data_IF_136043008455
#
_entry.id   IF_136043008455
#
_cell.length_a   1.000
_cell.length_b   1.000
_cell.length_c   1.000
_cell.angle_alpha   90.00
_cell.angle_beta   90.00
_cell.angle_gamma   90.00
#
_symmetry.space_group_name_H-M   'P 1'
#
loop_
_entity.id
_entity.type
_entity.pdbx_description
1 polymer ?
#
# COMPACT_ATOMS: atom_id res chain seq x y z
N UNK A 1 53.93 -39.42 -16.53
CA UNK A 1 55.18 -38.26 -17.15
C UNK A 1 55.03 -38.11 -18.22
N UNK A 2 54.65 -39.31 -19.55
CA UNK A 2 54.62 -38.76 -21.26
C UNK A 2 53.07 -37.93 -21.33
N UNK A 3 52.32 -38.33 -20.60
CA UNK A 3 50.98 -37.25 -20.56
C UNK A 3 51.08 -36.50 -19.89
N UNK A 4 52.12 -35.62 -19.17
CA UNK A 4 52.49 -34.61 -18.31
C UNK A 4 53.63 -33.85 -19.56
N UNK A 5 54.41 -34.55 -20.30
CA UNK A 5 55.05 -33.62 -21.25
C UNK A 5 54.41 -32.82 -22.44
N UNK A 6 52.90 -34.16 -22.85
CA UNK A 6 52.32 -33.54 -23.74
C UNK A 6 51.39 -32.35 -23.39
N UNK A 7 50.77 -32.08 -21.97
CA UNK A 7 50.43 -30.62 -21.20
C UNK A 7 51.22 -29.46 -21.76
N UNK A 8 53.45 -30.12 -21.03
CA UNK A 8 53.74 -29.22 -21.29
C UNK A 8 53.64 -28.07 -22.53
N UNK A 9 54.03 -28.94 -23.63
CA UNK A 9 54.00 -28.98 -24.96
C UNK A 9 53.68 -29.69 -25.63
N UNK A 10 52.36 -29.52 -26.04
CA UNK A 10 50.81 -30.18 -26.84
C UNK A 10 51.68 -29.92 -28.62
N UNK A 11 52.44 -29.64 -28.92
CA UNK A 11 53.05 -28.70 -30.13
C UNK A 11 54.27 -29.39 -30.18
N UNK A 12 55.50 -29.71 -29.29
CA UNK A 12 56.58 -30.92 -29.18
C UNK A 12 55.77 -32.18 -28.64
N UNK A 13 55.69 -32.61 -27.97
CA UNK A 13 54.84 -33.80 -27.06
C UNK A 13 53.37 -34.33 -28.21
N UNK A 14 53.64 -34.35 -29.06
CA UNK A 14 52.11 -34.36 -29.59
C UNK A 14 51.53 -35.78 -30.07
N UNK A 15 50.60 -36.10 -30.40
CA UNK A 15 49.67 -37.15 -30.34
C UNK A 15 50.69 -38.89 -31.13
N UNK A 16 51.60 -38.21 -31.99
CA UNK A 16 52.53 -39.59 -32.66
C UNK A 16 53.46 -39.53 -31.83
N UNK A 17 53.98 -38.78 -30.47
CA UNK A 17 54.74 -39.43 -29.92
C UNK A 17 54.19 -40.13 -28.59
N UNK A 18 52.84 -39.07 -28.42
CA UNK A 18 52.45 -40.12 -27.33
C UNK A 18 52.02 -41.56 -27.64
N UNK A 19 51.67 -41.84 -28.75
CA UNK A 19 51.73 -43.30 -29.24
C UNK A 19 52.68 -44.15 -29.76
N UNK A 20 53.64 -43.35 -28.94
CA UNK A 20 54.76 -44.77 -28.78
C UNK A 20 55.05 -45.25 -27.74
N UNK A 21 54.47 -44.63 -26.33
CA UNK A 21 54.23 -44.83 -25.25
C UNK A 21 53.33 -45.72 -25.08
N UNK A 22 53.69 -47.32 -24.67
CA UNK A 22 52.20 -48.23 -24.16
C UNK A 22 51.82 -47.73 -23.07
N UNK A 23 50.35 -47.70 -23.21
CA UNK A 23 49.65 -47.72 -21.74
C UNK A 23 48.96 -48.82 -21.24
N UNK A 24 49.06 -49.69 -21.75
CA UNK A 24 48.79 -51.05 -20.59
C UNK A 24 49.52 -52.10 -20.08
N UNK A 25 50.58 -51.74 -19.53
CA UNK A 25 52.06 -51.97 -19.29
C UNK A 25 52.25 -52.81 -18.27
N UNK A 26 51.38 -52.74 -17.27
CA UNK A 26 50.96 -53.86 -16.06
C UNK A 26 52.34 -53.94 -15.14
N UNK A 27 52.63 -54.82 -14.65
CA UNK A 27 54.10 -55.36 -13.94
C UNK A 27 55.23 -55.77 -15.05
N UNK A 28 55.05 -55.59 -16.48
CA UNK A 28 56.09 -55.94 -17.33
C UNK A 28 56.93 -54.90 -17.67
N UNK A 29 58.10 -55.17 -16.27
CA UNK A 29 59.07 -54.27 -16.02
C UNK A 29 60.32 -53.88 -17.51
N UNK A 30 60.31 -54.30 -18.30
CA UNK A 30 61.07 -54.45 -19.44
C UNK A 30 60.43 -53.59 -20.47
N UNK A 31 58.80 -53.13 -20.39
CA UNK A 31 58.10 -52.66 -21.11
C UNK A 31 58.21 -51.08 -20.21
N UNK A 32 58.29 -51.12 -18.88
CA UNK A 32 58.04 -50.18 -18.31
C UNK A 32 59.64 -49.26 -18.71
N UNK A 33 60.60 -49.90 -18.36
CA UNK A 33 62.04 -49.52 -18.97
C UNK A 33 62.36 -48.91 -20.56
N UNK A 34 61.36 -49.37 -21.86
CA UNK A 34 61.05 -49.19 -22.68
C UNK A 34 60.42 -47.88 -23.14
N UNK A 35 59.62 -47.40 -22.16
CA UNK A 35 58.60 -46.02 -22.01
C UNK A 35 59.28 -45.28 -21.61
N UNK A 36 60.29 -45.42 -20.23
CA UNK A 36 60.94 -44.76 -19.69
C UNK A 36 62.27 -43.93 -20.36
N UNK A 37 62.67 -44.85 -21.02
CA UNK A 37 63.87 -44.20 -22.08
C UNK A 37 63.28 -43.57 -23.17
N UNK A 38 62.04 -43.34 -23.64
CA UNK A 38 61.20 -43.09 -24.45
C UNK A 38 61.18 -41.77 -24.38
N UNK A 39 60.76 -41.72 -22.74
CA UNK A 39 60.11 -40.08 -21.87
C UNK A 39 61.87 -39.75 -21.87
N UNK A 40 62.65 -40.03 -21.35
CA UNK A 40 63.52 -39.76 -20.97
C UNK A 40 64.65 -39.16 -22.40
N UNK A 41 64.54 -40.02 -22.95
CA UNK A 41 65.09 -39.47 -24.60
C UNK A 41 64.60 -38.02 -24.98
N UNK A 42 62.56 -37.88 -25.06
CA UNK A 42 61.97 -37.01 -25.56
C UNK A 42 62.73 -35.22 -24.27
N UNK A 43 62.63 -35.85 -22.86
CA UNK A 43 63.05 -34.84 -22.59
C UNK A 43 64.24 -33.81 -22.67
N UNK A 44 65.62 -35.15 -22.59
CA UNK A 44 66.89 -34.42 -23.40
C UNK A 44 66.19 -33.72 -24.37
N UNK A 45 65.87 -34.18 -25.76
CA UNK A 45 65.85 -33.66 -27.03
C UNK A 45 65.45 -32.31 -26.49
N UNK A 46 64.04 -32.48 -25.85
CA UNK A 46 63.38 -31.20 -25.81
C UNK A 46 64.44 -29.87 -25.02
N UNK A 47 65.06 -30.61 -24.47
CA UNK A 47 66.31 -29.37 -23.13
C UNK A 47 66.92 -29.21 -24.51
N UNK A 48 67.73 -29.88 -25.16
CA UNK A 48 68.40 -29.70 -26.39
C UNK A 48 68.03 -28.69 -27.25
N UNK A 49 66.81 -29.09 -27.77
CA UNK A 49 66.56 -28.67 -29.30
C UNK A 49 65.60 -27.31 -29.39
N UNK A 50 64.57 -27.79 -28.13
CA UNK A 50 63.85 -26.72 -27.84
C UNK A 50 64.31 -25.14 -27.04
N UNK A 51 64.67 -26.01 -25.28
CA UNK A 51 65.21 -25.04 -24.23
C UNK A 51 66.39 -24.56 -24.66
N UNK A 52 66.98 -25.07 -25.79
CA UNK A 52 68.42 -24.21 -25.84
C UNK A 52 69.37 -24.86 -24.34
N UNK A 53 69.04 -25.64 -23.78
CA UNK A 53 69.64 -25.98 -22.34
C UNK A 53 70.59 -27.12 -22.38
N UNK A 54 71.78 -26.94 -22.48
CA UNK A 54 72.35 -28.29 -22.09
C UNK A 54 72.34 -28.42 -20.11
N UNK A 55 71.59 -30.21 -19.84
CA UNK A 55 71.33 -30.28 -18.44
C UNK A 55 73.23 -30.56 -18.59
N UNK A 56 73.70 -29.65 -17.62
CA UNK A 56 75.11 -30.38 -17.59
C UNK A 56 75.53 -30.21 -16.32
N UNK A 57 76.22 -31.26 -15.95
CA UNK A 57 76.35 -31.66 -14.11
C UNK A 57 74.85 -32.17 -13.26
N UNK A 58 73.78 -32.48 -14.03
CA UNK A 58 72.69 -33.04 -13.72
C UNK A 58 72.64 -34.47 -13.74
N UNK A 59 72.79 -35.46 -12.73
CA UNK A 59 72.75 -36.79 -12.91
C UNK A 59 71.47 -37.40 -13.41
N UNK A 60 71.77 -37.96 -14.87
CA UNK A 60 70.71 -38.33 -15.66
C UNK A 60 70.21 -39.57 -14.65
N UNK A 61 68.69 -39.82 -14.70
CA UNK A 61 67.66 -40.83 -14.25
C UNK A 61 68.41 -42.44 -14.83
N UNK A 62 68.65 -43.25 -13.49
CA UNK A 62 68.67 -44.67 -14.12
C UNK A 62 67.29 -45.06 -13.98
N UNK A 63 66.85 -45.63 -15.35
CA UNK A 63 65.56 -45.72 -15.92
C UNK A 63 65.78 -47.06 -16.29
N UNK A 64 66.54 -47.81 -15.80
CA UNK A 64 66.87 -49.38 -15.21
C UNK A 64 65.93 -49.72 -14.11
N UNK A 65 66.59 -48.93 -12.90
CA UNK A 65 66.39 -49.09 -11.50
C UNK A 65 64.92 -48.47 -11.39
N UNK A 66 64.42 -47.41 -11.53
CA UNK A 66 63.07 -47.24 -11.95
C UNK A 66 61.98 -48.12 -12.47
N UNK A 67 62.53 -49.16 -13.64
CA UNK A 67 61.67 -49.79 -14.05
C UNK A 67 61.39 -51.59 -13.48
N UNK A 68 62.64 -51.77 -12.89
CA UNK A 68 63.02 -53.38 -12.00
C UNK A 68 62.14 -53.17 -11.10
N UNK A 69 63.41 -51.94 -10.25
CA UNK A 69 63.23 -52.16 -8.58
C UNK A 69 62.38 -50.92 -7.93
N UNK A 70 61.62 -50.01 -8.96
CA UNK A 70 60.99 -48.74 -8.46
C UNK A 70 61.09 -47.92 -7.38
N UNK A 71 62.51 -47.50 -7.70
CA UNK A 71 63.68 -46.81 -7.22
C UNK A 71 62.99 -45.17 -6.95
N UNK A 72 62.36 -45.14 -6.13
CA UNK A 72 61.60 -43.69 -5.30
C UNK A 72 62.65 -42.40 -6.34
N UNK A 73 64.13 -42.73 -5.76
CA UNK A 73 64.90 -41.36 -5.84
C UNK A 73 65.06 -41.17 -7.61
N UNK A 74 65.26 -42.32 -8.31
CA UNK A 74 65.64 -42.34 -9.69
C UNK A 74 64.41 -41.60 -10.43
N UNK A 75 63.49 -42.24 -10.01
CA UNK A 75 61.78 -41.75 -10.39
C UNK A 75 61.52 -40.71 -9.95
N UNK A 76 62.23 -39.50 -9.14
CA UNK A 76 62.41 -38.40 -8.58
C UNK A 76 63.15 -37.82 -9.50
N UNK A 77 64.82 -37.75 -9.29
CA UNK A 77 64.82 -37.25 -10.50
C UNK A 77 63.93 -37.60 -12.12
N UNK A 78 63.08 -38.28 -12.55
CA UNK A 78 62.49 -38.23 -13.58
C UNK A 78 61.76 -37.25 -13.54
N UNK A 79 60.96 -37.11 -12.50
CA UNK A 79 60.28 -36.17 -12.57
C UNK A 79 60.48 -34.82 -12.28
N UNK A 80 61.91 -34.15 -11.45
CA UNK A 80 62.92 -33.46 -11.33
C UNK A 80 63.11 -32.99 -13.18
N UNK A 81 63.37 -33.60 -14.21
CA UNK A 81 63.69 -33.08 -15.30
C UNK A 81 61.99 -33.08 -16.10
N UNK A 82 61.08 -33.24 -15.36
CA UNK A 82 59.87 -33.24 -16.40
C UNK A 82 59.85 -31.66 -15.56
N UNK A 83 59.67 -31.20 -14.11
CA UNK A 83 59.51 -30.13 -13.61
C UNK A 83 60.22 -29.20 -14.30
N UNK A 84 61.30 -29.51 -14.39
CA UNK A 84 62.52 -28.52 -15.10
C UNK A 84 62.00 -28.06 -16.72
N UNK A 85 61.73 -29.45 -17.77
CA UNK A 85 60.87 -28.69 -18.84
C UNK A 85 59.74 -27.27 -18.23
N UNK A 86 58.28 -27.88 -17.70
CA UNK A 86 57.63 -27.04 -16.86
C UNK A 86 57.89 -25.61 -16.56
N UNK A 87 58.85 -25.62 -16.08
CA UNK A 87 59.53 -23.99 -15.57
C UNK A 87 60.18 -23.16 -16.46
N UNK A 88 60.83 -24.38 -17.76
CA UNK A 88 61.06 -23.40 -18.78
C UNK A 88 60.67 -23.39 -20.23
N UNK A 89 59.00 -23.87 -19.99
CA UNK A 89 58.65 -23.91 -21.41
C UNK A 89 57.69 -22.53 -21.68
N UNK A 90 57.00 -22.35 -23.08
CA UNK A 90 57.03 -21.26 -23.43
C UNK A 90 55.45 -20.73 -22.29
N UNK A 91 54.67 -22.12 -21.69
CA UNK A 91 53.35 -21.27 -20.78
C UNK A 91 54.52 -21.82 -19.06
N UNK A 92 55.20 -21.94 -18.80
CA UNK A 92 56.11 -21.53 -17.84
C UNK A 92 54.90 -21.01 -16.54
N UNK A 93 54.74 -19.67 -16.64
CA UNK A 93 53.77 -18.63 -16.05
C UNK A 93 52.95 -19.40 -15.63
N UNK A 94 51.98 -20.22 -16.38
CA UNK A 94 50.88 -21.44 -15.01
C UNK A 94 51.51 -22.10 -14.17
N UNK A 95 52.84 -22.79 -14.96
CA UNK A 95 52.99 -23.96 -13.75
C UNK A 95 53.85 -23.02 -12.72
N UNK A 96 54.92 -22.26 -12.82
CA UNK A 96 55.24 -21.38 -11.47
C UNK A 96 54.26 -20.96 -10.31
N UNK A 97 53.02 -20.42 -11.11
CA UNK A 97 51.81 -19.75 -10.61
C UNK A 97 51.12 -20.99 -9.96
N UNK A 98 50.75 -22.28 -10.40
CA UNK A 98 50.19 -23.55 -9.66
C UNK A 98 51.50 -24.19 -8.36
N UNK A 99 52.47 -23.89 -9.06
CA UNK A 99 53.54 -24.52 -7.97
C UNK A 99 53.50 -23.05 -6.47
N UNK A 100 53.35 -21.56 -6.85
CA UNK A 100 52.91 -21.08 -5.89
C UNK A 100 51.60 -20.76 -4.75
N UNK A 101 50.76 -21.74 -5.98
CA UNK A 101 49.20 -22.21 -5.01
C UNK A 101 49.48 -23.40 -4.32
N UNK A 102 50.58 -24.46 -4.14
CA UNK A 102 51.05 -25.26 -3.02
C UNK A 102 50.64 -24.89 -2.01
N UNK A 103 50.96 -25.80 -0.90
CA UNK A 103 51.52 -25.89 0.41
C UNK A 103 53.12 -25.44 0.59
N UNK A 104 53.43 -24.48 1.23
CA UNK A 104 55.02 -23.70 1.57
C UNK A 104 56.08 -24.87 1.39
N UNK A 105 55.95 -26.06 2.51
CA UNK A 105 56.30 -27.24 2.55
C UNK A 105 56.85 -28.15 1.04
N UNK A 106 55.57 -27.72 0.13
CA UNK A 106 56.09 -28.56 -1.22
C UNK A 106 56.56 -27.17 -1.89
N UNK A 107 56.49 -25.89 -1.95
CA UNK A 107 57.10 -24.86 -2.38
C UNK A 107 58.49 -25.14 -2.83
N UNK A 108 58.94 -25.02 -1.10
CA UNK A 108 60.60 -25.09 -1.28
C UNK A 108 60.95 -26.28 -1.91
N UNK A 109 60.53 -27.66 -1.34
CA UNK A 109 60.79 -28.50 -1.83
C UNK A 109 61.31 -28.85 -3.57
N UNK A 110 60.10 -28.26 -3.92
CA UNK A 110 60.22 -27.73 -5.87
C UNK A 110 60.84 -26.98 -6.18
N UNK A 111 61.44 -25.57 -5.22
CA UNK A 111 62.57 -24.72 -5.45
C UNK A 111 63.94 -25.57 -5.84
N UNK A 112 63.89 -26.06 -4.35
CA UNK A 112 65.63 -26.90 -3.94
C UNK A 112 65.89 -27.56 -5.63
N UNK A 113 64.73 -28.37 -5.86
CA UNK A 113 64.83 -29.50 -6.93
C UNK A 113 65.17 -28.32 -8.91
N UNK A 114 64.42 -27.55 -8.36
CA UNK A 114 64.73 -26.57 -9.38
C UNK A 114 66.44 -25.69 -9.72
N UNK A 115 66.66 -25.10 -8.39
CA UNK A 115 68.29 -24.93 -8.11
C UNK A 115 69.43 -26.29 -8.40
N UNK A 116 68.86 -27.18 -8.51
CA UNK A 116 69.90 -28.48 -8.09
C UNK A 116 70.39 -28.72 -9.40
N UNK A 117 68.77 -28.38 -10.47
CA UNK A 117 69.46 -28.56 -11.93
C UNK A 117 70.58 -27.51 -12.96
N UNK A 118 71.10 -26.41 -11.59
CA UNK A 118 71.37 -25.14 -12.44
C UNK A 118 72.69 -24.44 -12.13
N UNK A 119 73.83 -25.55 -11.07
CA UNK A 119 75.09 -25.21 -10.44
C UNK A 119 76.01 -25.75 -10.82
N UNK A 120 77.48 -25.46 -11.09
CA UNK A 120 78.64 -25.88 -11.14
C UNK A 120 79.82 -24.82 -10.70
N UNK A 121 80.38 -26.60 -10.28
CA UNK A 121 81.89 -25.68 -9.19
C UNK A 121 82.80 -27.01 -9.34
N UNK A 122 83.67 -27.22 -10.27
CA UNK A 122 85.00 -27.63 -9.64
C UNK A 122 86.34 -27.12 -10.28
N UNK A 123 87.56 -27.71 -9.42
CA UNK A 123 88.48 -27.03 -9.26
C UNK A 123 89.85 -27.24 -9.30
N UNK A 124 90.82 -26.70 -8.36
CA UNK A 124 92.24 -27.08 -8.10
C UNK A 124 92.93 -27.89 -9.25
N UNK A 125 94.63 -27.48 -9.49
CA UNK A 125 95.58 -28.28 -8.87
C UNK A 125 97.00 -28.59 -9.80
N UNK A 126 98.01 -28.42 -9.45
CA UNK A 126 99.35 -28.67 -9.44
C UNK A 126 99.99 -28.80 -10.76
N UNK A 127 101.40 -28.63 -11.62
CA UNK A 127 102.57 -28.54 -11.05
C UNK A 127 103.53 -28.45 -12.19
N UNK A 128 104.43 -27.31 -12.07
CA UNK A 128 105.54 -27.69 -12.15
C UNK A 128 106.75 -28.26 -12.89
N UNK A 129 108.07 -27.18 -13.60
CA UNK A 129 108.69 -28.08 -13.97
C UNK A 129 110.33 -26.52 -14.22
N UNK A 130 111.31 -26.82 -13.76
CA UNK A 130 112.48 -26.11 -13.16
C UNK A 130 113.54 -25.15 -12.98
N UNK A 131 113.03 -24.60 -14.35
CA UNK A 131 113.39 -23.36 -15.18
C UNK A 131 113.18 -22.52 -15.76
N UNK A 132 111.59 -22.91 -16.68
CA UNK A 132 111.08 -22.23 -17.09
C UNK A 132 110.14 -22.09 -15.57
N UNK A 133 110.27 -22.17 -14.38
CA UNK A 133 109.42 -22.44 -13.29
C UNK A 133 110.04 -21.58 -12.52
N UNK A 134 110.70 -20.64 -12.48
CA UNK A 134 111.36 -19.46 -11.72
C UNK A 134 110.57 -18.54 -12.28
N UNK A 135 110.81 -18.41 -13.33
CA UNK A 135 109.76 -17.12 -14.06
C UNK A 135 108.25 -17.63 -13.87
N UNK A 136 108.23 -18.70 -13.88
CA UNK A 136 106.50 -19.59 -14.17
C UNK A 136 106.17 -19.39 -12.42
N UNK A 137 107.31 -19.27 -11.95
CA UNK A 137 107.02 -19.71 -10.01
C UNK A 137 107.12 -18.03 -9.86
N UNK A 138 107.50 -17.13 -10.24
CA UNK A 138 107.00 -15.51 -10.11
C UNK A 138 106.02 -15.56 -11.04
N UNK A 139 105.38 -15.82 -12.01
CA UNK A 139 104.56 -15.90 -12.26
C UNK A 139 103.16 -16.55 -11.79
N UNK A 140 103.25 -17.86 -10.70
CA UNK A 140 102.53 -18.49 -10.20
C UNK A 140 102.74 -17.59 -9.20
N UNK A 141 103.27 -17.28 -8.68
CA UNK A 141 103.70 -16.88 -6.90
C UNK A 141 102.63 -15.20 -6.82
N UNK A 142 102.74 -14.73 -8.59
CA UNK A 142 101.67 -13.09 -8.60
C UNK A 142 100.51 -13.30 -9.00
N UNK A 143 100.42 -14.81 -9.33
CA UNK A 143 98.94 -15.16 -9.75
C UNK A 143 98.53 -15.78 -8.15
N UNK A 144 98.81 -16.80 -7.37
CA UNK A 144 98.45 -16.63 -6.40
C UNK A 144 98.27 -15.67 -5.24
N UNK A 145 99.25 -14.87 -5.58
CA UNK A 145 98.89 -13.65 -4.74
C UNK A 145 97.88 -13.11 -5.02
N UNK A 146 97.42 -12.70 -6.32
CA UNK A 146 96.47 -11.94 -7.02
C UNK A 146 94.79 -12.99 -6.33
N UNK A 147 95.09 -14.33 -6.76
CA UNK A 147 94.13 -14.87 -6.09
C UNK A 147 93.66 -14.53 -4.61
N UNK A 148 95.18 -14.87 -3.80
CA UNK A 148 94.61 -14.43 -2.45
C UNK A 148 94.15 -13.21 -2.10
N UNK A 149 94.52 -12.06 -2.85
CA UNK A 149 94.09 -11.16 -2.54
C UNK A 149 92.61 -10.38 -3.08
N UNK A 150 92.17 -11.40 -4.39
CA UNK A 150 91.06 -11.76 -4.60
C UNK A 150 89.79 -12.47 -3.47
N UNK A 151 90.56 -13.30 -3.15
CA UNK A 151 89.86 -14.19 -1.80
C UNK A 151 89.37 -13.45 -1.14
N UNK A 152 90.56 -12.43 -0.65
CA UNK A 152 90.65 -11.77 0.86
C UNK A 152 89.32 -10.46 0.68
N UNK A 153 89.69 -9.65 -0.88
CA UNK A 153 88.23 -9.00 -1.28
C UNK A 153 86.75 -9.51 -0.79
N UNK A 154 86.41 -10.82 -1.55
CA UNK A 154 85.28 -11.87 -1.50
C UNK A 154 85.26 -11.91 -0.11
N UNK A 155 86.13 -12.44 0.90
CA UNK A 155 86.22 -12.78 2.00
C UNK A 155 85.46 -11.44 2.72
N UNK A 156 86.40 -10.28 2.67
CA UNK A 156 85.61 -9.24 3.15
C UNK A 156 84.81 -8.17 2.71
N UNK A 157 84.01 -8.40 1.58
CA UNK A 157 82.66 -8.30 0.92
C UNK A 157 81.65 -9.00 1.86
N UNK A 158 81.93 -10.49 1.85
CA UNK A 158 80.67 -11.59 2.54
C UNK A 158 81.03 -11.19 4.05
N UNK A 159 82.14 -10.65 4.72
CA UNK A 159 81.89 -10.13 6.17
C UNK A 159 81.26 -8.74 5.86
N UNK A 160 81.31 -7.80 5.37
CA UNK A 160 80.16 -6.81 5.18
C UNK A 160 78.71 -6.86 4.82
N UNK A 161 78.62 -7.77 3.98
CA UNK A 161 77.37 -8.26 4.13
C UNK A 161 76.60 -8.78 4.86
N UNK A 162 77.27 -9.73 5.40
CA UNK A 162 77.10 -10.56 6.42
C UNK A 162 76.75 -9.33 8.15
N UNK A 163 77.30 -8.36 8.15
CA UNK A 163 77.42 -6.76 9.15
C UNK A 163 76.46 -6.34 8.82
N UNK A 164 75.99 -6.06 7.54
CA UNK A 164 74.61 -5.45 7.40
C UNK A 164 73.03 -6.25 7.03
N UNK A 165 73.62 -7.51 7.23
CA UNK A 165 72.28 -8.36 7.61
C UNK A 165 72.17 -8.49 8.44
N UNK A 166 73.20 -8.71 9.89
CA UNK A 166 72.99 -8.33 11.47
C UNK A 166 72.53 -7.04 11.57
N UNK A 167 72.94 -6.24 11.13
CA UNK A 167 72.54 -4.71 11.46
C UNK A 167 70.77 -4.48 10.89
N UNK A 168 70.23 -5.24 9.90
CA UNK A 168 69.26 -4.85 9.62
C UNK A 168 68.08 -5.64 10.25
N UNK A 169 68.86 -7.39 10.73
CA UNK A 169 68.13 -8.11 11.84
C UNK A 169 67.80 -7.53 13.34
N UNK A 170 68.76 -6.74 13.45
CA UNK A 170 68.82 -5.55 15.08
C UNK A 170 67.86 -4.95 15.23
N UNK A 171 67.68 -3.61 14.20
CA UNK A 171 66.61 -3.30 14.03
C UNK A 171 65.16 -3.43 13.81
N UNK A 172 65.10 -4.59 12.57
CA UNK A 172 63.93 -4.79 12.41
C UNK A 172 63.10 -5.92 14.29
N UNK A 173 64.36 -6.38 15.04
CA UNK A 173 63.83 -6.83 16.08
C UNK A 173 63.66 -5.65 17.57
N UNK A 174 64.00 -4.17 17.33
CA UNK A 174 63.92 -3.56 17.85
C UNK A 174 62.69 -2.88 17.98
N UNK A 175 62.32 -2.88 16.37
CA UNK A 175 61.02 -2.49 16.21
C UNK A 175 59.90 -3.20 16.61
N UNK A 176 60.00 -4.61 16.45
CA UNK A 176 59.15 -5.68 16.89
C UNK A 176 59.14 -5.58 17.97
N UNK A 177 60.12 -6.05 19.25
CA UNK A 177 60.21 -5.43 20.52
C UNK A 177 59.05 -4.14 20.61
N UNK A 178 59.56 -2.80 20.33
CA UNK A 178 58.55 -1.61 20.71
C UNK A 178 56.82 -2.07 20.24
N UNK A 179 56.78 -2.75 19.07
CA UNK A 179 55.05 -3.23 19.15
C UNK A 179 54.37 -4.14 19.80
N UNK A 180 55.40 -4.95 20.52
CA UNK A 180 55.12 -5.72 21.55
C UNK A 180 54.88 -5.18 22.88
N UNK A 181 55.57 -3.76 22.87
CA UNK A 181 55.38 -2.91 24.59
C UNK A 181 54.24 -2.62 23.93
N UNK A 182 53.87 -1.90 23.09
CA UNK A 182 52.57 -1.17 23.18
C UNK A 182 51.47 -2.00 22.82
N UNK A 183 51.43 -3.24 22.34
CA UNK A 183 50.22 -4.38 22.74
C UNK A 183 50.08 -4.36 24.05
N UNK A 184 50.98 -5.34 24.37
CA UNK A 184 50.81 -5.55 25.83
C UNK A 184 50.26 -4.05 27.00
N UNK A 185 50.93 -2.76 26.43
CA UNK A 185 49.98 -1.41 27.02
C UNK A 185 48.33 -1.57 26.80
N UNK A 186 48.54 -1.77 25.77
CA UNK A 186 46.22 -1.53 25.29
C UNK A 186 46.09 -2.91 26.21
N UNK A 187 46.37 -4.22 25.70
CA UNK A 187 46.12 -5.27 26.28
C UNK A 187 45.64 -5.06 27.98
N UNK A 188 46.81 -4.77 28.73
CA UNK A 188 46.44 -3.94 29.89
C UNK A 188 45.60 -3.26 30.44
N UNK A 189 45.72 -2.26 29.43
CA UNK A 189 44.23 -1.23 29.70
C UNK A 189 42.55 -1.83 29.64
N UNK A 190 43.14 -2.59 28.58
CA UNK A 190 41.71 -3.59 28.70
C UNK A 190 41.46 -4.20 29.73
N UNK A 191 41.92 -5.01 30.78
CA UNK A 191 42.23 -5.77 31.25
C UNK A 191 41.77 -4.80 32.77
N UNK A 192 42.24 -3.57 32.80
CA UNK A 192 41.64 -2.74 33.57
C UNK A 192 40.64 -2.17 33.36
N UNK A 193 39.72 -2.31 32.34
CA UNK A 193 38.57 -2.28 32.13
C UNK A 193 37.46 -3.56 32.60
N UNK A 194 37.76 -4.41 32.50
CA UNK A 194 37.76 -5.85 33.29
C UNK A 194 37.56 -5.85 35.05
N UNK A 195 38.27 -5.29 35.64
CA UNK A 195 38.34 -4.91 36.70
C UNK A 195 37.58 -4.12 37.59
N UNK A 196 36.61 -4.43 38.00
CA UNK A 196 35.73 -3.83 38.66
C UNK A 196 35.84 -2.11 39.79
N UNK A 197 37.25 -2.62 40.00
CA UNK A 197 37.79 -1.67 41.17
C UNK A 197 38.90 -0.64 40.56
N UNK A 198 39.38 -0.73 39.58
CA UNK A 198 39.85 0.34 38.69
C UNK A 198 39.04 1.46 38.54
N UNK A 199 39.42 2.68 38.27
CA UNK A 199 38.91 3.87 38.13
C UNK A 199 38.43 3.37 36.84
N UNK A 200 38.94 3.15 36.01
CA UNK A 200 38.45 2.86 34.60
C UNK A 200 37.54 1.67 34.36
N UNK A 201 37.08 0.99 35.19
CA UNK A 201 36.19 -0.21 35.21
C UNK A 201 35.03 0.71 35.72
N UNK A 202 35.28 1.21 36.73
CA UNK A 202 34.33 2.01 37.69
C UNK A 202 33.52 2.67 36.78
N UNK A 203 34.31 3.56 35.79
CA UNK A 203 33.97 4.57 34.95
C UNK A 203 32.52 4.07 33.99
N UNK A 204 33.06 2.66 32.92
CA UNK A 204 32.90 1.77 32.73
C UNK A 204 31.24 1.32 32.69
N UNK A 205 31.33 0.45 34.10
CA UNK A 205 29.92 -0.12 35.10
C UNK A 205 29.03 1.06 34.95
N UNK A 206 29.69 2.72 35.73
CA UNK A 206 28.48 3.82 35.69
C UNK A 206 27.96 3.80 34.27
N UNK A 207 28.87 4.09 33.45
CA UNK A 207 28.40 4.06 32.26
C UNK A 207 27.01 3.16 31.36
N UNK A 208 27.11 2.15 31.70
CA UNK A 208 26.32 0.53 31.68
C UNK A 208 25.61 0.64 32.07
N UNK A 209 25.44 1.02 33.68
CA UNK A 209 23.92 1.15 34.50
C UNK A 209 23.55 2.75 33.57
N UNK A 210 23.98 3.88 33.05
CA UNK A 210 23.10 4.79 32.49
C UNK A 210 22.86 4.61 31.34
N UNK A 211 23.51 3.69 30.88
CA UNK A 211 23.00 3.39 29.51
C UNK A 211 22.01 2.06 29.58
N UNK A 212 21.83 1.06 30.56
CA UNK A 212 20.31 0.41 31.03
C UNK A 212 19.55 1.05 31.59
N UNK A 213 19.57 2.30 32.36
CA UNK A 213 18.37 2.93 32.58
C UNK A 213 18.22 3.72 32.00
N UNK A 214 18.74 4.50 30.66
CA UNK A 214 18.23 5.39 29.99
C UNK A 214 17.30 4.45 28.33
N UNK A 215 18.05 3.26 28.11
CA UNK A 215 17.10 2.25 27.56
C UNK A 215 15.63 1.71 28.15
N UNK A 216 15.63 1.48 29.53
CA UNK A 216 14.66 1.21 30.11
C UNK A 216 13.13 2.67 30.17
N UNK A 217 14.22 3.88 30.41
CA UNK A 217 12.77 4.99 30.26
C UNK A 217 12.69 5.02 28.65
N UNK A 218 13.17 4.66 27.89
CA UNK A 218 12.76 4.79 26.55
C UNK A 218 11.78 3.98 26.17
N UNK A 219 12.06 2.93 26.15
CA UNK A 219 11.12 1.91 26.50
C UNK A 219 9.78 2.41 27.54
N UNK A 220 9.70 3.11 28.28
CA UNK A 220 8.46 3.16 29.21
C UNK A 220 8.19 4.60 28.53
N UNK A 221 8.54 5.24 27.69
CA UNK A 221 8.19 6.08 27.15
C UNK A 221 7.37 6.01 25.91
N UNK A 222 8.22 4.89 24.89
CA UNK A 222 7.56 4.07 24.43
C UNK A 222 5.90 3.68 24.29
N UNK A 223 5.92 3.13 25.41
CA UNK A 223 4.63 2.07 25.58
C UNK A 223 4.05 3.42 25.71
N UNK A 224 4.19 4.64 27.06
CA UNK A 224 3.22 5.34 27.20
C UNK A 224 2.82 6.29 26.05
N UNK A 225 3.94 6.81 24.77
CA UNK A 225 3.73 7.58 23.34
C UNK A 225 2.33 6.10 23.29
N UNK A 226 2.55 5.06 22.95
CA UNK A 226 1.15 4.18 22.29
C UNK A 226 0.22 4.53 23.03
N UNK A 227 -0.05 4.00 24.04
CA UNK A 227 -1.05 4.57 25.28
C UNK A 227 -1.93 5.67 24.81
N UNK A 228 -1.06 6.54 24.61
CA UNK A 228 -1.45 8.00 24.25
C UNK A 228 -2.08 8.23 22.45
N UNK A 229 -1.47 7.77 22.36
CA UNK A 229 -1.65 7.40 20.70
C UNK A 229 -3.22 6.55 20.59
N UNK A 230 -3.22 5.21 21.54
CA UNK A 230 -4.29 4.65 21.24
C UNK A 230 -5.55 5.86 21.95
N UNK A 231 -5.05 6.49 22.56
CA UNK A 231 -6.20 7.46 23.33
C UNK A 231 -6.93 8.42 22.32
N UNK A 232 -5.99 9.22 21.73
CA UNK A 232 -6.15 9.96 20.60
C UNK A 232 -7.08 9.38 19.40
N UNK A 233 -6.64 8.11 19.66
CA UNK A 233 -7.90 8.18 18.16
C UNK A 233 -9.19 7.12 18.91
N UNK A 234 -8.50 7.31 19.85
CA UNK A 234 -10.37 6.85 20.53
C UNK A 234 -11.41 7.74 21.06
N UNK A 235 -10.60 9.22 20.88
CA UNK A 235 -11.10 10.41 21.27
C UNK A 235 -11.54 11.14 19.98
N UNK A 236 -10.32 10.74 18.88
CA UNK A 236 -11.19 11.06 17.17
C UNK A 236 -12.40 10.62 16.97
N UNK A 237 -12.77 8.89 17.45
CA UNK A 237 -13.64 8.54 17.25
C UNK A 237 -14.68 8.94 17.79
N UNK A 238 -14.27 9.42 19.10
CA UNK A 238 -15.94 9.75 19.93
C UNK A 238 -16.14 11.12 19.79
N UNK A 239 -15.36 12.22 18.94
CA UNK A 239 -15.53 13.19 18.57
C UNK A 239 -16.66 12.90 16.98
N UNK A 240 -16.28 11.78 16.41
CA UNK A 240 -16.84 11.93 14.90
C UNK A 240 -18.44 11.47 15.40
N UNK A 241 -18.83 10.23 16.51
CA UNK A 241 -19.92 9.92 16.48
C UNK A 241 -20.77 11.15 16.89
N UNK A 242 -20.01 11.82 17.95
CA UNK A 242 -20.69 13.11 18.50
C UNK A 242 -21.12 14.21 17.29
N UNK A 243 -20.37 14.30 16.51
CA UNK A 243 -20.62 15.06 15.41
C UNK A 243 -21.58 14.53 14.73
N UNK A 244 -21.73 13.79 14.08
CA UNK A 244 -22.90 12.52 13.34
C UNK A 244 -24.42 13.00 14.01
N UNK A 245 -24.09 12.48 15.55
CA UNK A 245 -25.58 12.79 16.25
C UNK A 245 -26.00 14.08 16.15
N UNK A 246 -24.86 15.01 16.45
CA UNK A 246 -25.94 16.47 16.29
C UNK A 246 -25.75 17.00 15.08
N UNK A 247 -25.26 16.76 13.66
CA UNK A 247 -26.07 16.30 12.72
C UNK A 247 -27.46 15.75 12.42
N UNK A 248 -27.33 14.81 12.69
CA UNK A 248 -28.76 14.07 13.11
C UNK A 248 -30.03 14.82 13.91
N UNK A 249 -29.26 15.12 14.89
CA UNK A 249 -30.50 16.21 16.00
C UNK A 249 -30.85 17.04 15.18
N UNK A 250 -30.16 17.96 14.69
CA UNK A 250 -29.96 19.35 13.54
C UNK A 250 -31.03 18.79 12.60
N UNK A 251 -31.32 17.85 11.67
CA UNK A 251 -32.04 17.40 10.53
C UNK A 251 -33.77 17.00 10.96
N UNK A 252 -33.74 16.40 12.13
CA UNK A 252 -34.59 15.89 13.26
C UNK A 252 -35.47 17.42 13.76
N UNK A 253 -34.37 18.57 13.85
CA UNK A 253 -35.32 19.69 14.73
C UNK A 253 -35.46 20.64 13.80
N UNK A 254 -35.28 20.37 12.39
CA UNK A 254 -35.45 21.40 10.91
C UNK A 254 -36.48 20.63 10.10
N UNK A 255 -36.97 19.14 10.37
CA UNK A 255 -37.98 18.13 10.10
C UNK A 255 -39.48 18.86 10.75
N UNK A 256 -39.13 18.85 12.52
CA UNK A 256 -39.82 19.29 13.29
C UNK A 256 -40.13 20.59 13.21
N UNK A 257 -39.33 21.48 12.62
CA UNK A 257 -40.06 22.61 12.47
C UNK A 257 -41.02 22.99 11.69
N UNK A 258 -40.60 22.51 10.01
CA UNK A 258 -41.40 22.40 8.72
C UNK A 258 -42.83 21.72 9.44
N UNK A 259 -42.46 20.75 10.11
CA UNK A 259 -43.90 20.04 10.43
C UNK A 259 -44.61 21.13 11.24
N UNK A 260 -44.03 21.69 12.33
CA UNK A 260 -45.00 22.58 13.06
C UNK A 260 -45.46 23.81 12.09
N UNK A 261 -45.07 24.44 11.40
CA UNK A 261 -45.48 25.28 10.15
C UNK A 261 -46.38 24.74 9.32
N UNK A 262 -46.21 23.56 9.05
CA UNK A 262 -47.33 22.61 7.99
C UNK A 262 -48.67 22.92 8.97
N UNK A 263 -48.71 22.60 10.43
CA UNK A 263 -49.67 22.40 11.46
C UNK A 263 -50.29 23.59 11.69
N UNK A 264 -49.67 25.05 11.68
CA UNK A 264 -50.31 26.14 11.55
C UNK A 264 -50.72 26.37 10.47
N UNK A 265 -50.36 25.97 8.96
CA UNK A 265 -51.36 26.51 7.91
C UNK A 265 -52.58 25.91 7.86
N UNK A 266 -52.30 24.34 8.47
CA UNK A 266 -53.62 23.51 8.49
C UNK A 266 -54.84 24.22 10.08
N UNK A 267 -54.03 24.50 10.45
CA UNK A 267 -54.66 25.50 11.58
C UNK A 267 -55.85 26.47 10.79
N UNK A 268 -55.05 27.41 10.09
CA UNK A 268 -55.41 28.70 9.62
C UNK A 268 -57.09 28.18 8.73
N UNK A 269 -56.24 27.23 8.09
CA UNK A 269 -57.41 26.77 7.02
C UNK A 269 -58.85 26.34 7.72
N UNK A 270 -58.70 25.16 8.97
CA UNK A 270 -59.24 24.98 9.59
C UNK A 270 -60.29 25.76 10.59
N UNK A 271 -60.08 27.34 10.56
CA UNK A 271 -60.70 28.26 11.17
C UNK A 271 -61.13 29.02 10.08
N UNK A 272 -60.70 29.35 8.97
CA UNK A 272 -61.17 29.24 7.76
C UNK A 272 -62.96 28.42 7.53
N UNK A 273 -62.20 27.56 7.22
CA UNK A 273 -63.73 26.22 6.57
C UNK A 273 -64.66 26.83 8.07
N UNK A 274 -64.06 27.19 9.49
CA UNK A 274 -65.31 27.05 10.37
C UNK A 274 -66.20 28.05 10.00
N UNK A 275 -65.36 29.20 9.65
CA UNK A 275 -66.29 30.56 9.82
C UNK A 275 -66.98 30.40 8.33
N UNK A 276 -66.33 29.76 7.26
CA UNK A 276 -67.65 30.02 6.37
C UNK A 276 -68.72 28.64 6.16
N UNK A 277 -68.49 27.27 7.48
CA UNK A 277 -69.80 26.59 7.95
C UNK A 277 -70.62 27.58 8.45
N UNK A 278 -70.57 28.45 9.53
CA UNK A 278 -71.34 29.75 10.18
C UNK A 278 -71.95 30.55 9.21
N UNK A 279 -71.45 30.72 8.28
CA UNK A 279 -71.80 31.96 7.16
C UNK A 279 -72.85 30.77 6.67
N UNK A 280 -72.55 29.66 5.75
CA UNK A 280 -73.54 28.77 5.20
C UNK A 280 -74.67 28.86 6.29
N UNK A 281 -74.30 28.20 7.72
CA UNK A 281 -75.92 28.18 8.77
C UNK A 281 -76.77 29.38 8.97
N UNK A 282 -75.77 30.62 8.82
CA UNK A 282 -76.69 31.61 8.40
C UNK A 282 -77.54 31.15 7.84
N UNK A 283 -77.09 31.87 6.52
CA UNK A 283 -77.63 31.59 4.99
C UNK A 283 -78.98 30.77 5.21
N UNK A 284 -78.56 29.72 5.43
CA UNK A 284 -79.76 28.62 5.41
C UNK A 284 -80.97 28.94 6.33
N UNK A 285 -80.72 29.46 7.92
CA UNK A 285 -81.81 30.03 8.39
C UNK A 285 -82.51 31.45 7.94
N UNK A 286 -81.83 32.12 6.94
CA UNK A 286 -82.35 33.16 6.17
C UNK A 286 -83.62 32.91 4.90
N UNK A 287 -82.51 31.39 4.34
CA UNK A 287 -83.57 31.36 3.27
C UNK A 287 -85.05 30.32 3.83
N UNK A 288 -84.76 29.51 5.05
CA UNK A 288 -86.17 29.24 5.82
C UNK A 288 -87.20 30.44 6.14
N UNK A 289 -86.16 31.18 6.70
CA UNK A 289 -87.46 32.55 6.68
C UNK A 289 -87.84 33.13 5.45
N UNK A 290 -87.19 33.23 4.71
CA UNK A 290 -87.82 33.43 3.29
C UNK A 290 -89.14 32.67 2.75
N UNK A 291 -88.56 31.53 2.58
CA UNK A 291 -89.60 30.03 2.64
C UNK A 291 -91.21 30.62 3.59
N UNK A 292 -90.98 30.33 5.08
CA UNK A 292 -91.88 31.01 5.49
C UNK A 292 -92.73 32.65 5.54
N UNK A 293 -92.31 33.49 4.90
CA UNK A 293 -92.04 34.87 4.66
C UNK A 293 -93.18 34.68 3.28
N UNK A 294 -92.87 33.96 1.90
CA UNK A 294 -93.68 33.35 0.53
C UNK A 294 -94.84 32.41 1.20
N UNK A 295 -94.76 31.53 2.67
CA UNK A 295 -96.17 31.04 2.80
C UNK A 295 -97.36 31.96 3.00
N UNK A 296 -96.53 32.96 4.15
CA UNK A 296 -97.50 34.02 4.57
C UNK A 296 -98.10 34.76 3.24
N UNK A 297 -97.51 35.39 2.74
CA UNK A 297 -98.20 36.23 1.42
C UNK A 297 -98.55 34.90 0.85
N UNK A 298 -98.81 33.91 0.46
CA UNK A 298 -99.85 32.93 -0.35
C UNK A 298 -100.58 33.09 0.41
N UNK A 299 -100.63 32.52 1.71
CA UNK A 299 -102.29 32.85 2.47
C UNK A 299 -102.86 34.06 2.77
N UNK A 300 -102.18 35.19 2.82
CA UNK A 300 -102.55 36.82 2.61
C UNK A 300 -103.22 36.79 1.21
N UNK A 301 -102.38 36.65 0.38
CA UNK A 301 -103.48 36.58 -1.34
C UNK A 301 -104.88 35.51 -1.21
N UNK A 302 -104.53 34.56 -0.58
CA UNK A 302 -105.32 33.42 -0.75
C UNK A 302 -106.93 33.99 -0.20
N UNK A 303 -106.63 34.90 0.95
CA UNK A 303 -107.60 35.42 2.29
C UNK A 303 -107.83 37.23 1.44
N UNK A 304 -107.13 37.37 0.75
CA UNK A 304 -107.56 38.63 -0.10
C UNK A 304 -108.77 38.45 -1.13
N UNK A 305 -108.20 37.55 -2.09
CA UNK A 305 -109.09 36.54 -3.16
C UNK A 305 -110.81 36.10 -2.66
N UNK A 306 -110.22 35.83 -1.24
CA UNK A 306 -111.77 35.26 -0.62
C UNK A 306 -112.41 36.26 -0.21
N UNK A 307 -111.99 37.45 0.57
CA UNK A 307 -112.37 38.77 1.12
C UNK A 307 -112.96 39.52 -0.49
N UNK A 308 -112.39 39.85 -1.37
CA UNK A 308 -112.75 40.27 -3.12
C UNK A 308 -114.18 39.05 -3.37
N UNK A 309 -114.05 37.99 -3.41
CA UNK A 309 -115.19 37.23 -3.98
C UNK A 309 -116.54 37.40 -3.08
N UNK A 310 -116.20 37.34 -1.51
CA UNK A 310 -117.22 37.72 -0.73
C UNK A 310 -118.02 39.41 -0.71
N UNK A 311 -117.02 40.31 -0.75
CA UNK A 311 -117.83 41.42 -1.67
C UNK A 311 -118.18 41.12 -2.71
N UNK A 312 -117.98 40.81 -4.12
CA UNK A 312 -118.72 41.07 -5.15
C UNK A 312 -119.96 40.33 -4.97
N UNK A 313 -120.25 39.41 -4.17
CA UNK A 313 -121.46 38.20 -3.82
C UNK A 313 -122.23 39.19 -2.84
N UNK A 314 -121.62 40.07 -2.11
CA UNK A 314 -122.74 41.32 -0.90
C UNK A 314 -122.72 41.97 -2.21
N UNK A 315 -122.19 42.37 -2.72
CA UNK A 315 -122.51 43.83 -4.40
C UNK A 315 -123.71 43.08 -4.66
N UNK A 316 -123.59 42.18 -5.38
CA UNK A 316 -124.92 41.15 -5.96
C UNK A 316 -126.39 40.85 -4.81
N UNK A 317 -126.15 40.96 -4.16
CA UNK A 317 -127.80 40.95 -2.90
C UNK A 317 -127.59 41.87 -2.59
N UNK A 318 -127.00 43.04 -2.43
CA UNK A 318 -127.28 44.25 -2.41
C UNK A 318 -128.23 45.15 -3.40
N UNK A 319 -127.55 44.32 -4.83
CA UNK A 319 -128.32 44.53 -5.85
C UNK A 319 -129.72 44.46 -6.38
N UNK A 320 -129.74 42.83 -5.52
CA UNK A 320 -130.77 42.08 -5.75
C UNK A 320 -132.17 42.89 -4.77
N UNK A 321 -131.49 43.04 -3.27
CA UNK A 321 -132.53 44.00 -2.61
C UNK A 321 -132.41 44.88 -3.14
N UNK A 322 -132.04 46.18 -3.66
CA UNK A 322 -132.30 47.00 -3.78
C UNK A 322 -133.33 47.14 -5.06
N UNK A 323 -133.56 46.39 -6.55
CA UNK A 323 -134.38 46.28 -7.20
C UNK A 323 -135.45 45.79 -6.46
N UNK A 324 -135.55 44.91 -6.05
CA UNK A 324 -136.98 44.37 -4.62
C UNK A 324 -137.75 45.51 -4.16
N UNK A 325 -136.43 46.13 -3.45
CA UNK A 325 -136.95 47.43 -3.04
C UNK A 325 -137.76 48.74 -4.03
N UNK A 326 -137.49 48.88 -5.12
CA UNK A 326 -137.34 49.55 -6.22
C UNK A 326 -139.07 49.15 -6.52
N UNK A 327 -139.18 47.40 -6.99
CA UNK A 327 -140.43 46.82 -6.73
C UNK A 327 -141.70 46.81 -5.83
N UNK A 328 -140.90 46.82 -4.24
CA UNK A 328 -142.44 47.07 -3.20
C UNK A 328 -142.60 48.95 -3.67
N UNK A 329 -142.02 49.61 -3.53
CA UNK A 329 -142.06 51.28 -3.82
C UNK A 329 -142.97 51.27 -4.84
N UNK A 330 -143.07 50.54 -5.78
CA UNK A 330 -144.50 50.82 -6.92
C UNK A 330 -145.49 49.64 -6.49
N UNK A 331 -145.25 48.89 -6.49
CA UNK A 331 -146.31 48.11 -5.77
C UNK A 331 -147.13 49.05 -4.76
N UNK A 332 -146.22 49.47 -3.80
CA UNK A 332 -146.83 50.71 -2.83
C UNK A 332 -148.03 51.67 -3.45
N UNK A 333 -147.07 52.39 -4.26
CA UNK A 333 -147.82 53.54 -5.72
C UNK A 333 -149.15 52.96 -5.82
N UNK A 334 -149.24 51.84 -6.41
CA UNK A 334 -150.30 51.13 -6.80
C UNK A 334 -151.17 51.03 -5.90
N UNK A 335 -150.86 50.61 -4.57
CA UNK A 335 -151.90 50.39 -4.07
C UNK A 335 -152.28 51.60 -2.88
N UNK A 336 -151.54 52.80 -3.10
CA UNK A 336 -152.27 53.98 -2.56
C UNK A 336 -153.51 54.53 -4.19
N UNK A 337 -152.78 54.57 -5.09
CA UNK A 337 -153.74 54.47 -6.46
C UNK A 337 -155.25 53.67 -6.51
N UNK A 338 -154.79 52.75 -6.04
CA UNK A 338 -156.09 51.17 -5.87
C UNK A 338 -156.86 52.80 -4.38
N UNK A 339 -156.64 52.40 -3.17
CA UNK A 339 -157.01 53.30 -2.29
C UNK A 339 -158.13 54.45 -2.73
N UNK A 340 -157.23 54.76 -3.61
CA UNK A 340 -158.34 56.30 -4.00
C UNK A 340 -158.87 56.12 -5.03
N UNK A 341 -158.86 55.11 -5.67
CA UNK A 341 -160.12 55.00 -6.97
C UNK A 341 -160.90 54.22 -5.91
N UNK A 342 -160.56 53.33 -4.91
CA UNK A 342 -161.90 52.47 -4.20
C UNK A 342 -162.35 54.09 -2.71
N UNK A 343 -161.89 55.00 -2.75
CA UNK A 343 -161.79 56.02 -2.16
C UNK A 343 -163.21 56.80 -3.24
N UNK A 344 -162.82 57.01 -4.50
CA UNK A 344 -163.83 57.95 -4.96
C UNK A 344 -164.97 56.88 -5.43
N UNK A 345 -164.70 55.47 -5.70
CA UNK A 345 -165.71 54.49 -6.26
C UNK A 345 -166.85 54.51 -4.71
N UNK A 346 -166.53 54.98 -3.79
CA UNK A 346 -167.10 54.63 -2.45
C UNK A 346 -167.47 55.93 -2.64
N UNK A 347 -167.66 56.94 -2.70
CA UNK A 347 -168.27 58.07 -2.60
C UNK A 347 -169.16 58.30 -4.09
N UNK A 348 -168.74 57.72 -4.58
CA UNK A 348 -170.00 57.57 -5.79
C UNK A 348 -170.78 56.94 -5.44
N UNK A 349 -170.82 55.65 -4.62
CA UNK A 349 -171.61 54.96 -3.98
C UNK A 349 -172.38 55.50 -3.05
N UNK A 350 -171.93 56.23 -2.36
CA UNK A 350 -172.56 57.11 -0.71
C UNK A 350 -173.86 58.10 -1.65
N UNK A 351 -172.96 59.08 -2.93
CA UNK A 351 -173.90 59.89 -3.68
C UNK A 351 -175.02 59.17 -4.20
N UNK A 352 -174.70 58.07 -4.98
CA UNK A 352 -175.95 57.90 -5.42
C UNK A 352 -176.92 57.19 -4.52
N UNK A 353 -176.42 56.06 -3.22
CA UNK A 353 -177.24 55.49 -2.34
C UNK A 353 -178.21 56.77 -1.64
N UNK A 354 -177.63 58.01 -1.30
CA UNK A 354 -178.34 59.62 -1.11
C UNK A 354 -179.21 59.73 -2.06
N UNK A 355 -178.86 60.33 -3.54
CA UNK A 355 -180.46 60.43 -4.60
C UNK A 355 -181.34 59.17 -4.47
N UNK A 356 -180.76 58.06 -4.24
CA UNK A 356 -181.33 56.71 -4.32
C UNK A 356 -182.46 57.13 -2.97
N UNK A 357 -181.50 57.45 -1.69
CA UNK A 357 -182.70 57.62 -0.86
C UNK A 357 -183.77 58.89 -1.03
N UNK A 358 -183.27 59.77 -1.35
CA UNK A 358 -183.76 60.95 -1.79
C UNK A 358 -185.40 61.09 -2.56
N UNK A 359 -184.97 60.19 -3.66
CA UNK A 359 -185.85 59.91 -4.63
C UNK A 359 -186.77 58.79 -3.93
N UNK A 360 -186.25 57.54 -3.29
CA UNK A 360 -187.14 56.91 -2.45
C UNK A 360 -188.05 57.93 -1.12
N UNK A 361 -187.89 58.83 -0.73
CA UNK A 361 -188.14 59.82 0.02
C UNK A 361 -189.46 60.54 -0.79
N UNK A 362 -189.01 61.10 -1.77
CA UNK A 362 -189.62 61.35 -3.18
C UNK A 362 -191.56 61.00 -3.36
N UNK A 363 -190.82 59.49 -3.49
CA UNK A 363 -191.59 58.29 -3.95
C UNK A 363 -192.91 58.47 -2.66
N UNK A 364 -192.09 58.71 -1.44
CA UNK A 364 -192.97 58.25 -0.28
C UNK A 364 -193.72 59.13 0.41
N UNK A 365 -193.34 60.54 -0.07
CA UNK A 365 -194.21 61.64 -0.02
C UNK A 365 -195.21 61.97 -0.95
N UNK A 366 -195.45 61.07 -2.30
CA UNK A 366 -196.33 61.36 -3.04
C UNK A 366 -197.48 60.36 -3.06
N UNK A 367 -197.66 59.36 -1.49
CA UNK A 367 -198.69 58.62 -1.64
C UNK A 367 -198.87 59.39 0.09
#
# INVERSE_FOLDING_TARGET
MAMVLQKIDPVYFDENWLNRIKTDVGDNWRLKISNLKKILKGILDYNHEILGHQINDFTLPDVNLVGEHSDASELGRMLQLILGCAVKCEQKQEYIQTIMMMEESVQHMVMTAIQELMSKETPVSIGTDAYAELDRQLKKANEELNDALAAKEEIAQRCHELDMQVAGLQEEKSSLLAENQILMERMNQSDSLEDPNSPAGRRHLQLQTQLEQLQEETFRLEASKDDYRIRCEELEKEITELRQQNEDLTTLADEAQSLKDEMDVLRHSSDKVSKLESQVESYKKKLEDLGDLRRQVKLLEEKNTMYMQNTVSLEEELRKANAARSQLETYKRQVVELQNRLSEESKKADKLEFEYKRLKEKIDSLQ
#
